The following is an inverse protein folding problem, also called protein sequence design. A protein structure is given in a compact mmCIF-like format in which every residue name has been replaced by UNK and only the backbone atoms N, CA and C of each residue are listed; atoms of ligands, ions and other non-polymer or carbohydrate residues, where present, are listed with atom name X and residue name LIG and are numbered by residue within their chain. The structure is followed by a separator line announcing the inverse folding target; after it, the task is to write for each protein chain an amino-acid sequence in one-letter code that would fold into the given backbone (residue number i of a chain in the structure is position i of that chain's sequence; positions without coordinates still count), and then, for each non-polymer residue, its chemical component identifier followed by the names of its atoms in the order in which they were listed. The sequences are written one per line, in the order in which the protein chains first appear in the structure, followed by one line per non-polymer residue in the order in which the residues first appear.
data_IF_150888600311
#
_entry.id   IF_150888600311
#
_cell.length_a   1.000
_cell.length_b   1.000
_cell.length_c   1.000
_cell.angle_alpha   90.00
_cell.angle_beta   90.00
_cell.angle_gamma   90.00
#
_symmetry.space_group_name_H-M   'P 1'
#
loop_
_entity.id
_entity.type
_entity.pdbx_description
1 polymer ?
#
# COMPACT_ATOMS: atom_id res chain seq x y z
N UNK A 1 8.07 9.01 -31.21
CA UNK A 1 7.56 7.89 -30.35
C UNK A 1 6.78 7.96 -29.27
N UNK A 2 5.27 7.25 -29.56
CA UNK A 2 4.47 7.02 -28.75
C UNK A 2 5.17 5.95 -27.45
N UNK A 3 5.59 5.95 -27.05
CA UNK A 3 6.02 5.04 -25.99
C UNK A 3 4.33 4.49 -25.30
N UNK A 4 3.90 3.24 -25.99
CA UNK A 4 2.92 2.45 -25.70
C UNK A 4 2.93 1.96 -23.97
N UNK A 5 2.71 2.66 -23.08
CA UNK A 5 2.62 2.38 -21.64
C UNK A 5 1.57 1.29 -21.30
N UNK A 6 1.79 0.54 -20.39
CA UNK A 6 0.84 -0.40 -19.73
C UNK A 6 0.05 0.51 -18.56
N UNK A 7 -1.13 0.07 -18.34
CA UNK A 7 -1.45 0.57 -16.65
C UNK A 7 -0.97 -0.29 -15.50
N UNK A 8 -0.71 -1.90 -15.84
CA UNK A 8 -0.85 -2.57 -15.33
C UNK A 8 1.08 -2.26 -14.47
N UNK A 9 1.99 -1.82 -15.36
CA UNK A 9 3.56 -1.48 -14.68
C UNK A 9 3.67 0.09 -14.66
N UNK A 10 2.51 0.67 -15.36
CA UNK A 10 3.39 2.45 -15.37
C UNK A 10 2.04 2.88 -13.97
N UNK A 11 1.20 2.43 -13.36
CA UNK A 11 -0.02 2.58 -12.63
C UNK A 11 0.56 2.18 -11.27
N UNK A 12 1.74 2.43 -10.73
CA UNK A 12 1.63 1.72 -8.92
C UNK A 12 2.30 2.78 -8.50
N UNK A 13 1.68 3.77 -7.59
CA UNK A 13 1.55 5.05 -6.77
C UNK A 13 2.35 4.79 -5.85
N UNK A 14 2.80 3.41 -5.23
CA UNK A 14 3.15 2.89 -3.92
C UNK A 14 4.61 2.52 -3.56
N UNK A 15 5.57 3.03 -4.92
CA UNK A 15 6.59 2.84 -4.85
C UNK A 15 7.52 3.59 -3.90
N UNK A 16 7.10 5.28 -3.23
CA UNK A 16 7.34 6.10 -2.11
C UNK A 16 7.52 5.28 -0.89
N UNK A 17 5.59 4.70 -0.65
CA UNK A 17 5.58 4.24 0.23
C UNK A 17 6.31 2.62 0.86
N UNK A 18 6.60 2.44 -0.35
CA UNK A 18 7.40 0.57 0.63
C UNK A 18 8.85 1.59 0.29
N UNK A 19 9.67 2.51 -0.62
CA UNK A 19 10.55 2.72 0.26
C UNK A 19 11.16 3.31 1.48
N UNK A 20 9.85 4.23 1.88
CA UNK A 20 9.91 4.74 3.28
C UNK A 20 10.10 3.35 3.90
N UNK A 21 8.77 2.28 3.68
CA UNK A 21 8.97 1.06 4.93
C UNK A 21 10.45 0.80 4.75
N UNK A 22 11.24 0.56 3.63
CA UNK A 22 12.44 0.35 3.88
C UNK A 22 13.48 0.83 4.44
N UNK A 23 13.12 2.40 4.64
CA UNK A 23 14.01 3.46 4.94
C UNK A 23 13.68 3.01 6.79
N UNK A 24 12.59 3.06 7.17
CA UNK A 24 12.37 2.47 8.73
C UNK A 24 12.34 1.41 9.00
N UNK A 25 12.49 0.23 8.18
CA UNK A 25 13.54 -0.68 9.04
C UNK A 25 14.69 -0.90 9.01
N UNK A 26 15.57 0.26 8.44
CA UNK A 26 17.27 0.81 8.76
C UNK A 26 17.42 1.06 10.09
N UNK A 27 16.02 1.90 10.74
CA UNK A 27 16.32 2.41 11.94
C UNK A 27 15.81 1.54 12.68
N UNK A 28 14.87 0.44 12.59
CA UNK A 28 14.96 -0.55 13.64
C UNK A 28 15.89 -1.30 13.30
N UNK A 29 16.58 -1.62 12.85
CA UNK A 29 18.03 -2.19 12.77
C UNK A 29 19.37 -1.49 13.52
N UNK A 30 19.28 0.06 13.52
CA UNK A 30 20.15 0.31 13.75
C UNK A 30 19.89 1.95 13.95
N UNK A 31 18.99 2.09 15.56
CA UNK A 31 18.69 2.97 15.96
C UNK A 31 19.39 4.52 16.31
N UNK A 32 18.77 5.28 15.38
CA UNK A 32 19.60 6.65 15.41
C UNK A 32 18.17 7.89 15.33
N UNK A 33 18.43 8.06 16.76
CA UNK A 33 17.49 9.24 17.64
C UNK A 33 17.63 10.68 16.62
N UNK A 34 19.00 10.90 16.25
CA UNK A 34 19.32 12.33 15.37
C UNK A 34 18.34 11.82 13.97
N UNK A 35 19.11 11.15 13.36
CA UNK A 35 18.28 10.52 12.14
C UNK A 35 16.87 10.06 11.99
N UNK A 36 16.29 9.53 12.99
CA UNK A 36 14.89 10.04 13.27
C UNK A 36 14.28 10.94 12.99
N UNK A 37 14.49 12.01 13.43
CA UNK A 37 13.75 13.34 13.93
C UNK A 37 14.67 14.39 12.85
N UNK A 38 15.15 14.17 12.23
CA UNK A 38 15.92 15.28 11.51
C UNK A 38 15.72 14.59 10.11
N UNK A 39 15.13 13.05 9.81
CA UNK A 39 15.26 12.61 8.20
C UNK A 39 13.88 11.43 8.22
N UNK A 40 14.16 10.82 8.92
CA UNK A 40 12.93 9.83 8.88
C UNK A 40 11.73 10.65 8.84
N UNK A 41 11.46 10.96 10.02
CA UNK A 41 10.17 11.88 10.43
C UNK A 41 9.45 12.50 8.96
N UNK A 42 10.13 13.48 8.78
CA UNK A 42 9.76 14.38 7.75
C UNK A 42 9.51 13.25 6.40
N UNK A 43 10.01 12.20 6.18
CA UNK A 43 9.98 11.17 5.17
C UNK A 43 8.68 10.60 5.45
N UNK A 44 8.75 9.92 6.98
CA UNK A 44 7.55 9.65 6.99
C UNK A 44 6.11 10.38 6.61
N UNK A 45 6.23 11.88 7.22
CA UNK A 45 5.39 12.61 7.57
C UNK A 45 4.76 13.02 5.71
N UNK A 46 5.57 13.98 4.98
CA UNK A 46 5.42 13.50 3.49
C UNK A 46 4.71 12.65 2.69
N UNK A 47 5.26 11.03 2.91
CA UNK A 47 5.02 9.70 2.40
C UNK A 47 3.45 9.95 2.83
N UNK A 48 3.05 9.63 4.02
CA UNK A 48 1.61 9.78 4.84
C UNK A 48 1.14 10.86 4.23
N UNK A 49 1.18 11.91 4.16
CA UNK A 49 0.12 12.79 3.28
C UNK A 49 0.03 12.73 1.87
N UNK A 50 0.89 12.43 1.02
CA UNK A 50 0.52 11.49 -0.07
C UNK A 50 -0.35 10.54 0.21
N UNK A 51 -0.35 9.56 0.94
CA UNK A 51 -1.15 8.48 1.22
C UNK A 51 -2.21 8.99 1.17
N UNK A 52 -2.78 9.81 1.94
CA UNK A 52 -3.80 10.84 3.03
C UNK A 52 -4.52 11.32 1.31
N UNK A 53 -3.93 12.15 1.04
CA UNK A 53 -4.35 12.51 -0.32
C UNK A 53 -5.23 11.66 -1.29
N UNK A 54 -3.92 10.58 -1.52
CA UNK A 54 -4.55 9.65 -2.51
C UNK A 54 -5.70 8.82 -2.38
N UNK A 55 -5.58 7.89 -1.21
CA UNK A 55 -6.91 7.79 -0.55
C UNK A 55 -7.98 8.04 -0.97
N UNK A 56 -9.53 7.47 -1.43
CA UNK A 56 -10.96 8.13 -1.83
C UNK A 56 -10.84 7.75 -0.11
N UNK A 57 -11.80 8.38 0.45
CA UNK A 57 -12.54 8.23 1.59
C UNK A 57 -13.97 8.55 1.54
N UNK A 58 -14.56 7.85 2.14
CA UNK A 58 -16.51 8.75 2.15
C UNK A 58 -16.72 8.99 3.38
N UNK A 59 -16.05 8.95 4.06
CA UNK A 59 -16.21 8.75 5.76
C UNK A 59 -17.07 7.52 6.61
N UNK A 60 -17.27 6.65 5.86
CA UNK A 60 -17.63 5.28 6.41
C UNK A 60 -16.63 4.37 5.58
N UNK A 61 -16.32 4.51 4.35
CA UNK A 61 -15.40 3.33 3.57
C UNK A 61 -14.31 4.29 3.16
N UNK A 62 -13.27 3.61 2.83
CA UNK A 62 -12.08 4.01 2.14
C UNK A 62 -11.75 2.91 1.15
N UNK A 63 -10.84 3.32 0.26
CA UNK A 63 -10.36 2.25 -1.01
C UNK A 63 -9.35 3.57 -2.28
N UNK A 64 -8.19 2.60 -2.30
CA UNK A 64 -7.36 3.16 -2.69
C UNK A 64 -8.05 3.10 -4.80
N UNK A 65 -7.98 4.59 -5.71
CA UNK A 65 -8.22 4.52 -7.02
C UNK A 65 -7.37 5.40 -7.65
N UNK A 66 -6.42 5.07 -9.23
CA UNK A 66 -6.40 3.88 -9.55
C UNK A 66 -5.47 2.38 -8.81
N UNK A 67 -5.22 1.72 -8.81
CA UNK A 67 -4.85 0.46 -7.66
C UNK A 67 -4.96 -0.44 -9.05
N UNK A 68 -3.34 -1.38 -8.71
CA UNK A 68 -2.55 -2.40 -9.84
C UNK A 68 -2.18 -2.92 -8.82
N UNK A 69 -1.93 -4.25 -9.32
CA UNK A 69 -1.16 -5.40 -8.17
C UNK A 69 -0.05 -5.58 -9.54
N UNK A 70 1.23 -4.99 -9.40
CA UNK A 70 2.50 -4.98 -9.95
C UNK A 70 2.30 -5.83 -11.13
N UNK A 71 2.53 -5.25 -12.38
CA UNK A 71 2.17 -6.13 -13.75
C UNK A 71 1.52 -7.06 -14.11
N UNK A 72 0.59 -7.60 -12.80
CA UNK A 72 -0.39 -8.77 -13.15
C UNK A 72 -1.50 -8.59 -13.57
N UNK A 73 -2.13 -9.72 -13.82
CA UNK A 73 -3.89 -8.82 -14.37
C UNK A 73 -4.70 -10.08 -13.64
N UNK A 74 -5.96 -9.18 -13.58
CA UNK A 74 -7.21 -10.44 -12.85
C UNK A 74 -8.13 -11.03 -14.62
N UNK A 75 -8.91 -11.31 -14.63
CA UNK A 75 -9.80 -12.43 -16.05
C UNK A 75 -10.92 -11.09 -15.29
N UNK A 76 -11.32 -10.14 -15.74
CA UNK A 76 -13.02 -9.42 -15.63
C UNK A 76 -14.38 -10.55 -15.74
N UNK A 77 -15.81 -10.10 -15.64
CA UNK A 77 -16.88 -10.45 -16.04
C UNK A 77 -16.75 -10.62 -17.35
N UNK A 78 -16.33 -10.41 -18.21
CA UNK A 78 -16.38 -10.61 -19.60
C UNK A 78 -15.44 -10.93 -20.25
N UNK A 79 -14.33 -12.10 -19.33
CA UNK A 79 -13.48 -12.57 -19.41
C UNK A 79 -12.20 -12.10 -20.16
N UNK A 80 -12.05 -10.64 -20.05
CA UNK A 80 -10.99 -9.77 -20.16
C UNK A 80 -9.73 -9.79 -19.26
N UNK A 81 -9.00 -9.78 -19.88
CA UNK A 81 -7.23 -9.35 -18.69
C UNK A 81 -7.40 -8.34 -18.31
N UNK A 82 -7.42 -7.64 -17.07
CA UNK A 82 -7.54 -6.47 -16.35
C UNK A 82 -6.28 -5.74 -15.61
N UNK A 83 -5.99 -4.96 -15.30
CA UNK A 83 -5.07 -4.32 -14.30
C UNK A 83 -5.53 -3.45 -12.95
N UNK A 84 -5.84 -2.79 -13.48
CA UNK A 84 -6.58 -1.50 -13.02
C UNK A 84 -7.69 -2.08 -11.95
N UNK A 85 -7.74 -1.78 -10.74
CA UNK A 85 -8.48 -2.22 -9.64
C UNK A 85 -8.67 -0.75 -8.98
N UNK A 86 -9.08 -1.72 -7.51
CA UNK A 86 -9.38 -0.87 -5.97
C UNK A 86 -9.37 -1.31 -5.25
N UNK A 87 -8.06 -0.87 -4.54
CA UNK A 87 -7.52 -1.44 -2.87
C UNK A 87 -6.92 -3.00 -3.02
N UNK A 88 -6.08 -2.84 -4.39
CA UNK A 88 -5.07 -4.17 -4.48
C UNK A 88 -4.88 -4.60 -3.42
N UNK A 89 -4.47 -5.52 -2.51
CA UNK A 89 -3.76 -6.82 -1.97
C UNK A 89 -2.38 -5.78 -0.86
N UNK A 90 -1.85 -5.77 -1.86
CA UNK A 90 -0.31 -4.95 -1.71
C UNK A 90 -0.59 -3.52 -1.10
N UNK A 91 -1.51 -2.45 -1.99
CA UNK A 91 -1.76 -1.02 -1.66
C UNK A 91 -1.93 -1.15 -0.10
N UNK A 92 -3.03 -1.64 0.46
CA UNK A 92 -3.67 -2.30 1.93
C UNK A 92 -2.38 -2.67 2.66
N UNK A 93 -1.92 -3.43 2.55
CA UNK A 93 -0.13 -3.80 3.38
C UNK A 93 0.69 -2.79 3.73
N UNK A 94 0.73 -2.11 2.50
CA UNK A 94 2.03 -1.27 2.50
C UNK A 94 1.69 0.12 3.60
N UNK A 95 0.06 0.46 3.12
CA UNK A 95 -0.09 1.63 3.24
C UNK A 95 -0.38 1.52 5.35
N UNK A 96 -0.72 0.54 5.65
CA UNK A 96 -1.17 -0.28 7.00
C UNK A 96 0.27 -0.38 7.77
N UNK A 97 1.25 -0.42 6.73
CA UNK A 97 2.75 -0.99 7.39
C UNK A 97 3.31 0.58 7.41
N UNK A 98 2.77 1.11 6.80
CA UNK A 98 3.10 2.95 6.76
C UNK A 98 2.41 3.68 8.12
N UNK A 99 1.36 3.18 8.59
CA UNK A 99 0.59 3.86 9.87
C UNK A 99 1.76 3.04 10.98
N UNK A 100 1.66 1.69 10.51
CA UNK A 100 2.50 1.52 12.26
C UNK A 100 3.82 2.05 11.82
N UNK A 101 4.71 2.18 11.08
CA UNK A 101 5.33 3.31 10.93
C UNK A 101 5.83 4.51 11.39
N UNK A 102 4.46 4.90 11.06
CA UNK A 102 4.56 6.80 11.60
C UNK A 102 3.98 6.36 12.98
N UNK A 103 2.82 5.65 13.39
CA UNK A 103 2.44 6.00 14.84
C UNK A 103 3.42 5.05 15.27
N UNK A 104 4.79 4.26 15.63
CA UNK A 104 5.53 4.04 16.54
C UNK A 104 7.09 5.03 16.22
N UNK A 105 7.09 5.46 15.44
CA UNK A 105 7.98 7.03 15.50
C UNK A 105 7.64 7.81 15.93
N UNK A 106 6.22 8.18 15.85
CA UNK A 106 5.74 9.68 16.58
C UNK A 106 6.04 8.74 18.14
N UNK A 107 5.76 7.88 18.50
CA UNK A 107 5.64 7.24 19.90
C UNK A 107 6.89 7.57 20.59
N UNK A 108 8.33 7.14 19.81
CA UNK A 108 9.78 7.53 19.67
C UNK A 108 10.41 8.76 20.23
N UNK A 109 9.60 9.27 19.19
CA UNK A 109 9.61 11.27 19.33
C UNK A 109 8.71 11.65 20.45
N UNK A 110 8.01 10.95 21.52
CA UNK A 110 6.95 11.79 21.77
C UNK A 110 5.88 12.38 21.59
N UNK A 111 5.98 12.21 20.43
CA UNK A 111 4.58 13.71 19.00
C UNK A 111 3.38 12.97 19.20
N UNK A 112 2.19 13.84 19.15
CA UNK A 112 1.05 13.82 19.06
C UNK A 112 0.35 14.48 17.82
N UNK A 113 1.49 14.79 16.35
CA UNK A 113 0.71 14.79 15.87
C UNK A 113 -0.63 14.77 14.81
N UNK A 114 -1.50 15.49 14.61
CA UNK A 114 -3.18 15.09 14.28
C UNK A 114 -3.06 14.47 13.10
N UNK A 115 -2.06 14.48 12.23
CA UNK A 115 -2.09 13.58 10.85
C UNK A 115 -2.10 11.96 10.98
N UNK A 116 -0.98 11.81 12.35
CA UNK A 116 -1.56 10.36 12.51
C UNK A 116 -2.54 9.94 12.90
N UNK A 117 -2.98 10.48 13.29
CA UNK A 117 -4.69 9.46 14.36
C UNK A 117 -5.62 9.59 12.64
N UNK A 118 -5.32 10.24 12.21
CA UNK A 118 -6.03 10.64 10.83
C UNK A 118 -6.03 9.11 10.12
N UNK A 119 -4.53 9.13 9.49
CA UNK A 119 -4.11 8.08 9.23
C UNK A 119 -3.91 6.98 9.46
N UNK A 120 -4.19 6.74 10.48
CA UNK A 120 -4.32 5.12 10.99
C UNK A 120 -6.15 5.39 10.83
N UNK A 121 -7.07 6.37 10.83
CA UNK A 121 -8.14 6.48 11.24
C UNK A 121 -8.67 5.92 9.29
N UNK A 122 -8.19 6.51 8.62
CA UNK A 122 -8.02 6.01 7.07
C UNK A 122 -8.02 4.98 6.54
N UNK A 123 -6.84 4.26 6.84
CA UNK A 123 -6.30 2.87 6.63
C UNK A 123 -7.10 1.67 7.56
N UNK A 124 -8.00 2.27 8.72
CA UNK A 124 -8.54 1.29 9.50
C UNK A 124 -9.91 1.08 8.45
N UNK A 125 -10.25 1.89 7.93
CA UNK A 125 -11.50 1.43 6.98
C UNK A 125 -11.09 1.08 5.59
N UNK A 126 -9.65 0.55 5.28
CA UNK A 126 -9.65 -0.30 3.56
C UNK A 126 -10.18 -1.57 4.10
N UNK A 127 -10.38 -2.15 2.66
CA UNK A 127 -11.11 -3.39 3.13
C UNK A 127 -9.72 -4.08 3.60
N UNK A 128 -9.86 -5.20 4.24
CA UNK A 128 -9.22 -6.18 5.11
C UNK A 128 -8.90 -6.93 3.62
N UNK A 129 -7.67 -7.82 3.66
CA UNK A 129 -7.19 -8.86 2.59
C UNK A 129 -7.84 -10.24 3.37
N UNK A 130 -8.76 -10.97 2.33
CA UNK A 130 -9.39 -12.03 2.34
C UNK A 130 -8.77 -13.26 1.77
N UNK A 131 -9.06 -14.24 2.16
CA UNK A 131 -9.32 -15.92 2.08
C UNK A 131 -9.74 -16.22 0.79
N UNK A 132 -9.37 -16.12 -0.80
CA UNK A 132 -10.56 -16.73 -1.70
C UNK A 132 -10.92 -18.68 -1.27
N UNK A 133 -11.81 -18.95 -2.29
CA UNK A 133 -12.41 -19.63 -2.14
C UNK A 133 -11.41 -21.12 -2.20
N UNK A 134 -10.40 -20.91 -2.94
CA UNK A 134 -9.32 -22.30 -2.63
C UNK A 134 -8.30 -22.32 -1.60
N UNK A 135 -8.83 -21.34 -0.92
CA UNK A 135 -7.71 -20.88 0.19
C UNK A 135 -6.45 -20.35 0.19
N UNK A 136 -6.36 -19.35 -0.91
CA UNK A 136 -5.07 -18.40 -1.21
C UNK A 136 -5.56 -17.11 -0.55
N UNK A 137 -4.85 -16.07 -0.19
CA UNK A 137 -4.48 -14.99 -0.13
C UNK A 137 -5.28 -14.46 -1.43
N UNK A 138 -5.77 -13.65 -1.37
CA UNK A 138 -7.02 -13.49 -2.70
C UNK A 138 -5.60 -11.77 -3.06
N UNK A 139 -5.25 -11.42 -4.11
CA UNK A 139 -4.44 -10.76 -4.75
C UNK A 139 -5.18 -9.12 -5.03
N UNK A 140 -6.89 -9.31 -5.34
CA UNK A 140 -7.29 -8.18 -5.34
C UNK A 140 -8.60 -7.96 -4.69
N UNK A 141 -9.41 -7.02 -4.40
CA UNK A 141 -10.46 -6.98 -3.60
C UNK A 141 -11.68 -7.92 -4.59
N UNK A 142 -11.95 -8.59 -3.96
CA UNK A 142 -12.93 -9.87 -4.07
C UNK A 142 -11.82 -11.42 -5.09
N UNK A 143 -12.75 -12.20 -5.31
CA UNK A 143 -12.00 -13.35 -5.57
C UNK A 143 -12.44 -13.56 -7.00
N UNK A 144 -11.46 -13.03 -7.41
CA UNK A 144 -10.84 -12.90 -9.21
C UNK A 144 -9.73 -13.56 -9.32
N UNK A 145 -10.30 -14.37 -10.83
CA UNK A 145 -9.95 -15.21 -11.44
C UNK A 145 -8.34 -14.64 -11.87
N UNK A 146 -7.45 -15.05 -11.50
CA UNK A 146 -5.70 -15.07 -12.34
C UNK A 146 -5.84 -14.97 -13.87
N UNK A 147 -5.21 -14.18 -14.61
CA UNK A 147 -5.02 -14.22 -15.91
C UNK A 147 -4.00 -14.94 -16.06
N UNK A 148 -2.73 -15.05 -15.29
CA UNK A 148 -1.69 -16.03 -14.66
C UNK A 148 -1.17 -16.18 -13.66
N UNK A 149 -1.57 -17.74 -12.97
CA UNK A 149 -1.59 -18.31 -11.55
C UNK A 149 -0.31 -18.12 -11.53
N UNK A 150 0.80 -18.44 -12.34
CA UNK A 150 2.11 -18.51 -12.01
C UNK A 150 3.02 -17.46 -12.06
N UNK A 151 2.25 -16.17 -12.09
CA UNK A 151 3.11 -14.95 -12.44
C UNK A 151 4.27 -14.98 -11.23
N UNK A 152 5.13 -14.14 -11.95
CA UNK A 152 6.58 -14.05 -11.09
C UNK A 152 6.44 -12.98 -10.17
N UNK A 153 5.38 -12.21 -10.16
CA UNK A 153 5.33 -11.38 -8.80
C UNK A 153 4.40 -11.79 -7.87
N UNK A 154 4.71 -12.06 -6.40
CA UNK A 154 3.62 -12.29 -5.28
C UNK A 154 3.51 -10.98 -4.75
N UNK A 155 3.14 -10.01 -5.37
CA UNK A 155 2.51 -8.47 -4.63
C UNK A 155 2.37 -8.05 -3.26
N UNK A 156 0.86 -9.15 -3.53
CA UNK A 156 -0.58 -9.36 -2.48
C UNK A 156 0.30 -10.27 -0.99
N UNK A 157 1.31 -10.78 -1.27
CA UNK A 157 2.30 -11.67 -0.06
C UNK A 157 3.28 -10.39 0.53
N UNK A 158 3.32 -8.81 -0.08
CA UNK A 158 4.52 -7.61 0.55
C UNK A 158 4.20 -7.63 2.05
N UNK A 159 2.78 -7.89 2.62
CA UNK A 159 3.13 -8.03 4.09
C UNK A 159 3.36 -8.81 4.44
N UNK A 160 4.01 -10.19 3.83
CA UNK A 160 4.72 -11.27 4.79
C UNK A 160 6.25 -11.22 4.93
N UNK A 161 6.62 -10.54 4.37
CA UNK A 161 7.97 -10.40 4.00
C UNK A 161 8.52 -8.93 3.57
#
# INVERSE_FOLDING_TARGET
YAVSGDPCWATWPDAGVWLTLQAWEQHLFAPDAGMLRERLWPLLEATARFALSWIVDDGEHAWTSPSTSPENRFIDRDGVPRALTTSATMDVALLRGLTLACTAAAAQLGRADAWVGTLREVTDRLPDPSVGQDGALLEWTGDLPQAEPEHRHLSHLVGLF
#
